data_IF_984124424592
#
_entry.id   IF_984124424592
#
_cell.length_a   1.000
_cell.length_b   1.000
_cell.length_c   1.000
_cell.angle_alpha   90.00
_cell.angle_beta   90.00
_cell.angle_gamma   90.00
#
_symmetry.space_group_name_H-M   'P 1'
#
loop_
_entity.id
_entity.type
_entity.pdbx_description
1 polymer ?
#
# COMPACT_ATOMS: atom_id res chain seq x y z
N UNK A 1 -13.49 5.44 -12.94
CA UNK A 1 -12.65 4.24 -12.79
C UNK A 1 -11.03 5.06 -13.06
N UNK A 2 -10.15 4.86 -12.15
CA UNK A 2 -9.23 5.24 -12.40
C UNK A 2 -8.32 4.32 -13.87
N UNK A 3 -7.66 5.60 -14.62
CA UNK A 3 -6.65 4.96 -15.62
C UNK A 3 -5.52 3.83 -14.95
N UNK A 4 -5.05 2.92 -16.27
CA UNK A 4 -4.18 2.62 -16.30
C UNK A 4 -2.75 2.99 -15.34
N UNK A 5 -3.05 4.88 -15.31
CA UNK A 5 -1.58 5.24 -15.25
C UNK A 5 -2.19 5.66 -13.76
N UNK A 6 -3.03 5.98 -13.18
CA UNK A 6 -3.55 6.32 -11.80
C UNK A 6 -3.65 5.16 -11.14
N UNK A 7 -3.49 4.07 -11.60
CA UNK A 7 -3.00 2.62 -10.42
C UNK A 7 -1.67 2.70 -10.57
N UNK A 8 -0.70 2.80 -11.05
CA UNK A 8 0.58 2.82 -11.14
C UNK A 8 1.08 4.17 -10.14
N UNK A 9 0.38 5.26 -10.51
CA UNK A 9 0.78 6.64 -9.73
C UNK A 9 0.29 5.69 -8.09
N UNK A 10 -1.16 5.40 -7.89
CA UNK A 10 -1.58 5.03 -6.64
C UNK A 10 -0.06 3.71 -6.25
N UNK A 11 0.21 2.69 -6.58
CA UNK A 11 1.73 1.80 -6.34
C UNK A 11 2.81 2.44 -5.84
N UNK A 12 3.24 3.20 -6.59
CA UNK A 12 4.42 4.47 -6.27
C UNK A 12 3.85 5.03 -5.17
N UNK A 13 2.58 6.01 -5.07
CA UNK A 13 2.87 6.99 -3.97
C UNK A 13 2.57 5.67 -2.67
N UNK A 14 2.15 4.49 -2.54
CA UNK A 14 1.73 3.76 -1.88
C UNK A 14 3.31 3.13 -1.42
N UNK A 15 4.33 2.73 -2.21
CA UNK A 15 5.74 2.53 -1.88
C UNK A 15 6.89 3.47 -0.98
N UNK A 16 6.09 4.66 -1.53
CA UNK A 16 7.08 6.18 -1.17
C UNK A 16 6.34 6.16 0.38
N UNK A 17 5.54 5.73 0.62
CA UNK A 17 4.74 6.60 2.32
C UNK A 17 5.50 5.19 3.05
N UNK A 18 5.46 3.65 2.49
CA UNK A 18 5.87 2.41 3.14
C UNK A 18 7.29 2.41 3.29
N UNK A 19 8.28 3.62 2.56
CA UNK A 19 9.37 3.31 2.57
C UNK A 19 10.03 4.85 3.48
N UNK A 20 9.01 5.56 3.69
CA UNK A 20 8.76 6.81 4.84
C UNK A 20 8.61 6.21 6.17
N UNK A 21 8.27 5.12 5.89
CA UNK A 21 7.57 4.57 7.88
C UNK A 21 6.30 4.95 7.78
N UNK A 22 5.17 5.57 6.96
CA UNK A 22 4.15 6.41 7.47
C UNK A 22 3.07 5.42 7.82
N UNK A 23 2.14 5.33 8.66
CA UNK A 23 0.40 4.64 8.45
C UNK A 23 0.04 4.55 7.39
N UNK A 24 -0.34 3.44 7.51
CA UNK A 24 -1.60 2.98 6.39
C UNK A 24 -2.54 4.23 6.06
N UNK A 25 -3.04 4.33 6.95
CA UNK A 25 -4.30 5.38 7.09
C UNK A 25 -4.19 7.14 5.92
N UNK A 26 -2.85 6.81 6.01
CA UNK A 26 -2.76 8.09 4.88
C UNK A 26 -3.04 7.83 3.84
N UNK A 27 -3.58 6.64 3.31
CA UNK A 27 -4.12 6.51 1.89
C UNK A 27 -5.31 7.60 1.62
N UNK A 28 -4.85 8.39 0.27
CA UNK A 28 -6.22 8.98 0.64
C UNK A 28 -7.32 8.73 -0.64
N UNK A 29 -7.28 7.31 -0.97
CA UNK A 29 -8.39 6.66 -1.61
C UNK A 29 -9.61 6.35 -1.06
N UNK A 30 -10.80 6.58 -1.61
CA UNK A 30 -11.50 5.72 -0.65
C UNK A 30 -11.99 4.22 -0.94
N UNK A 31 -12.64 3.66 0.34
CA UNK A 31 -12.25 2.23 0.49
C UNK A 31 -12.65 1.48 -0.26
N UNK A 32 -13.38 1.96 -1.24
CA UNK A 32 -14.05 0.78 -2.79
C UNK A 32 -13.45 1.00 -3.70
N UNK A 33 -12.33 1.76 -3.94
CA UNK A 33 -11.55 2.09 -5.09
C UNK A 33 -10.70 1.40 -5.08
N UNK A 34 -10.54 0.72 -6.78
CA UNK A 34 -9.14 -0.19 -7.04
C UNK A 34 -7.98 1.04 -6.69
N UNK A 35 -7.80 2.19 -7.18
CA UNK A 35 -6.54 3.31 -6.42
C UNK A 35 -5.91 2.47 -5.02
N UNK A 36 -7.05 2.64 -4.00
CA UNK A 36 -6.91 2.29 -2.82
C UNK A 36 -6.03 0.99 -2.90
N UNK A 37 -6.67 -0.47 -3.27
CA UNK A 37 -5.94 -1.86 -3.20
C UNK A 37 -4.67 -1.46 -4.03
N UNK A 38 -4.22 -0.25 -5.71
CA UNK A 38 -3.35 -0.38 -5.70
C UNK A 38 -2.23 0.21 -5.06
N UNK A 39 -2.16 0.84 -4.23
CA UNK A 39 -1.69 2.31 -2.89
C UNK A 39 -1.38 1.27 -2.10
N UNK A 40 -1.95 0.14 -1.33
CA UNK A 40 -1.96 -0.90 -0.23
C UNK A 40 -1.05 -1.55 -0.51
N UNK A 41 -1.07 -2.19 -2.11
CA UNK A 41 -0.08 -3.50 -2.85
C UNK A 41 1.82 -2.83 -3.02
N UNK A 42 1.31 -1.47 -3.20
CA UNK A 42 2.95 -1.28 -2.91
C UNK A 42 3.70 -0.40 -1.57
N UNK A 43 2.62 -0.14 -1.10
CA UNK A 43 2.74 0.10 0.49
C UNK A 43 3.38 -1.45 1.63
N UNK A 44 2.48 -2.35 1.26
CA UNK A 44 3.03 -3.14 1.79
C UNK A 44 4.26 -4.41 0.99
N UNK A 45 4.51 -3.93 0.19
CA UNK A 45 6.05 -4.04 -0.42
C UNK A 45 6.98 -3.61 0.16
N UNK A 46 7.13 -2.83 1.11
CA UNK A 46 8.59 -2.26 1.75
C UNK A 46 8.37 -2.39 3.19
N UNK A 47 7.41 -3.43 3.82
CA UNK A 47 7.59 -3.72 4.76
C UNK A 47 7.97 -4.92 4.78
N UNK A 48 9.09 -4.91 5.92
CA UNK A 48 10.23 -5.96 6.02
C UNK A 48 9.20 -7.10 6.44
N UNK A 49 9.37 -8.14 5.65
CA UNK A 49 8.28 -9.39 5.73
C UNK A 49 8.80 -10.23 6.95
N UNK A 50 9.62 -9.57 7.87
CA UNK A 50 9.90 -9.95 9.50
C UNK A 50 8.51 -10.17 10.21
N UNK A 51 7.35 -9.99 9.72
CA UNK A 51 5.80 -9.97 10.38
C UNK A 51 5.05 -10.94 10.25
N UNK A 52 5.34 -11.85 10.18
CA UNK A 52 5.22 -13.09 10.16
C UNK A 52 4.69 -13.07 11.52
N UNK A 53 3.67 -12.85 12.45
CA UNK A 53 3.38 -13.72 13.67
C UNK A 53 3.93 -15.29 13.41
N UNK A 54 4.98 -15.57 14.20
CA UNK A 54 5.77 -17.02 14.09
C UNK A 54 4.27 -17.58 15.49
N UNK A 55 3.37 -18.50 14.81
CA UNK A 55 2.46 -18.95 16.01
C UNK A 55 3.00 -20.29 16.13
N UNK A 56 4.03 -19.94 17.36
CA UNK A 56 4.76 -21.04 17.99
C UNK A 56 3.41 -21.88 19.00
N UNK A 57 2.75 -22.80 18.87
CA UNK A 57 2.68 -23.82 19.66
C UNK A 57 2.89 -24.99 19.66
#
# INVERSE_FOLDING_TARGET
MGTREDIVKAVTAGRSAGERGEAPTVCPYPHASTLRTAWIRGYAETRPVSAQPETAD
#
